data_IF_399286841492
#
_entry.id   IF_399286841492
#
_cell.length_a   1.000
_cell.length_b   1.000
_cell.length_c   1.000
_cell.angle_alpha   90.00
_cell.angle_beta   90.00
_cell.angle_gamma   90.00
#
_symmetry.space_group_name_H-M   'P 1'
#
loop_
_entity.id
_entity.type
_entity.pdbx_description
1 polymer ?
#
# COMPACT_ATOMS: atom_id res chain seq x y z
N UNK A 1 -1.40 24.08 -10.22
CA UNK A 1 -0.94 22.71 -10.20
C UNK A 1 -1.00 21.82 -10.89
N UNK A 2 0.12 20.76 -10.88
CA UNK A 2 0.69 20.04 -11.88
C UNK A 2 -0.39 18.83 -11.72
N UNK A 3 -0.25 18.12 -12.79
CA UNK A 3 -1.00 16.55 -12.71
C UNK A 3 0.05 15.64 -12.27
N UNK A 4 -0.27 14.77 -11.28
CA UNK A 4 0.54 13.69 -11.10
C UNK A 4 0.81 12.50 -12.29
N UNK A 5 1.72 12.17 -12.84
CA UNK A 5 1.85 10.79 -13.53
C UNK A 5 1.71 9.33 -12.59
N UNK A 6 1.07 8.80 -11.88
CA UNK A 6 1.45 7.56 -10.94
C UNK A 6 2.46 6.71 -11.37
N UNK A 7 2.21 6.32 -12.69
CA UNK A 7 3.25 5.42 -12.73
C UNK A 7 5.39 6.05 -12.62
N UNK A 8 5.16 7.09 -13.03
CA UNK A 8 6.63 7.77 -12.85
C UNK A 8 6.85 7.99 -11.61
N UNK A 9 5.52 8.39 -10.94
CA UNK A 9 5.78 8.66 -9.31
C UNK A 9 6.41 7.16 -8.80
N UNK A 10 5.94 5.99 -9.38
CA UNK A 10 6.12 4.58 -8.79
C UNK A 10 7.29 4.31 -9.28
N UNK A 11 7.61 4.45 -10.08
CA UNK A 11 9.32 4.22 -10.54
C UNK A 11 9.89 5.07 -9.82
N UNK A 12 9.72 6.07 -9.44
CA UNK A 12 11.04 6.27 -8.31
C UNK A 12 11.22 6.38 -6.80
N UNK A 13 10.53 4.83 -6.30
CA UNK A 13 10.38 4.23 -5.02
C UNK A 13 11.74 3.11 -5.18
N UNK A 14 12.58 3.82 -4.20
CA UNK A 14 13.92 2.84 -4.13
C UNK A 14 13.45 1.53 -3.09
N UNK A 15 12.33 1.71 -2.03
CA UNK A 15 12.06 0.64 -1.09
C UNK A 15 10.22 0.03 -1.15
N UNK A 16 10.43 -0.87 -0.67
CA UNK A 16 9.49 -1.75 -1.09
C UNK A 16 8.47 -1.34 0.63
N UNK A 17 6.84 -1.20 0.26
CA UNK A 17 5.59 -1.53 1.64
C UNK A 17 6.11 0.06 1.78
N UNK A 18 7.02 0.91 1.53
CA UNK A 18 6.76 2.30 2.04
C UNK A 18 6.06 3.25 1.14
N UNK A 19 5.60 4.50 1.82
CA UNK A 19 4.36 4.90 1.04
C UNK A 19 5.17 6.58 1.10
N UNK A 20 4.57 6.80 -0.45
CA UNK A 20 5.59 8.33 -0.56
C UNK A 20 3.94 9.29 -1.34
N UNK A 21 3.97 10.07 -0.37
CA UNK A 21 2.57 10.84 -0.87
C UNK A 21 3.09 12.23 -2.29
N UNK A 22 2.18 11.94 -3.39
CA UNK A 22 1.83 12.77 -4.63
C UNK A 22 0.99 13.32 -4.51
N UNK A 23 -0.24 13.30 -4.02
CA UNK A 23 -1.24 13.94 -4.15
C UNK A 23 -2.05 14.34 -2.47
N UNK A 24 -2.82 15.44 -2.89
CA UNK A 24 -4.05 15.51 -1.39
C UNK A 24 -4.95 16.18 -2.37
N UNK A 25 -6.13 15.78 -1.81
CA UNK A 25 -7.55 16.38 -2.34
C UNK A 25 -8.50 15.89 -1.24
N UNK A 26 -9.95 16.83 -0.91
CA UNK A 26 -10.59 16.81 0.21
C UNK A 26 -10.24 15.56 1.80
N UNK A 27 -9.24 16.83 1.98
CA UNK A 27 -8.81 15.95 3.13
C UNK A 27 -8.08 14.64 2.82
N UNK A 28 -7.88 13.90 1.81
CA UNK A 28 -7.10 12.65 1.76
C UNK A 28 -5.89 12.61 1.14
N UNK A 29 -4.80 11.43 1.42
CA UNK A 29 -3.62 11.68 1.10
C UNK A 29 -3.47 10.55 -0.30
N UNK A 30 -2.80 11.07 -1.28
CA UNK A 30 -2.75 9.94 -2.46
C UNK A 30 -1.68 9.11 -2.23
N UNK A 31 -0.89 8.36 -1.94
CA UNK A 31 -0.43 8.05 -1.71
C UNK A 31 0.80 6.55 -3.00
N UNK A 32 1.73 6.64 -3.38
CA UNK A 32 2.11 5.10 -3.93
C UNK A 32 3.03 4.50 -3.26
N UNK A 33 2.90 3.36 -3.25
CA UNK A 33 3.89 2.14 -3.06
C UNK A 33 4.01 1.05 -3.91
N UNK A 34 5.55 0.46 -3.54
CA UNK A 34 5.37 -0.70 -4.20
C UNK A 34 5.56 -2.09 -3.39
N UNK A 35 5.34 -3.09 -3.47
CA UNK A 35 5.75 -4.67 -2.57
C UNK A 35 6.00 -5.26 -3.23
N UNK A 36 6.62 -6.39 -2.66
CA UNK A 36 7.02 -7.68 -3.07
C UNK A 36 7.09 -8.48 -1.56
N UNK A 37 6.34 -9.97 -1.64
CA UNK A 37 6.21 -10.69 -0.56
C UNK A 37 5.09 -10.29 0.31
N UNK A 38 5.56 -10.09 1.82
CA UNK A 38 4.02 -9.95 2.46
C UNK A 38 4.38 -8.85 3.60
N UNK A 39 3.53 -8.23 4.14
CA UNK A 39 3.07 -7.41 5.09
C UNK A 39 3.42 -7.88 6.51
N UNK A 40 3.07 -7.65 7.68
CA UNK A 40 2.29 -8.02 8.41
C UNK A 40 1.03 -7.98 8.34
N UNK A 41 0.38 -9.18 9.19
CA UNK A 41 -1.36 -9.11 9.49
C UNK A 41 -1.29 -7.48 10.31
N UNK A 42 -2.34 -6.77 9.95
CA UNK A 42 -2.33 -5.33 10.43
C UNK A 42 -3.51 -4.85 10.15
N UNK A 43 -4.23 -3.79 10.84
CA UNK A 43 -5.31 -2.90 10.93
C UNK A 43 -5.05 -1.17 11.20
N UNK A 44 -5.92 -1.19 10.99
CA UNK A 44 -6.12 0.72 10.95
C UNK A 44 -7.48 1.44 11.74
N UNK A 45 -7.55 1.56 12.78
CA UNK A 45 -8.50 1.70 13.97
C UNK A 45 -8.81 3.23 13.51
N UNK A 46 -8.07 4.17 12.55
CA UNK A 46 -8.71 5.49 12.38
C UNK A 46 -9.27 5.66 10.89
N UNK A 47 -9.52 4.86 10.42
CA UNK A 47 -9.41 5.66 8.53
C UNK A 47 -9.70 3.96 8.36
N UNK A 48 -10.43 4.15 6.57
CA UNK A 48 -10.74 3.11 5.87
C UNK A 48 -9.13 3.76 4.90
N UNK A 49 -8.71 2.27 4.30
CA UNK A 49 -7.43 2.26 3.72
C UNK A 49 -7.94 1.86 2.51
N UNK A 50 -7.73 3.01 1.20
CA UNK A 50 -8.38 2.45 -0.11
C UNK A 50 -6.78 2.07 -1.21
N UNK A 51 -7.04 0.56 -1.86
CA UNK A 51 -6.15 0.24 -2.36
C UNK A 51 -6.62 0.58 -4.28
N UNK A 52 -5.70 0.79 -4.93
CA UNK A 52 -5.64 1.04 -6.45
C UNK A 52 -4.49 0.43 -6.61
N UNK A 53 -5.02 -0.63 -7.47
CA UNK A 53 -3.30 -1.44 -8.62
C UNK A 53 -3.48 -0.62 -9.83
N UNK A 54 -2.02 -0.67 -9.91
CA UNK A 54 -1.18 0.29 -10.98
C UNK A 54 -0.54 -0.71 -12.12
N UNK A 55 0.31 -1.69 -11.35
CA UNK A 55 0.91 -2.64 -12.81
C UNK A 55 0.99 -3.79 -11.17
N UNK A 56 1.50 -4.93 -11.59
CA UNK A 56 1.25 -6.53 -11.51
C UNK A 56 0.38 -7.01 -10.73
N UNK A 57 0.46 -7.78 -9.82
CA UNK A 57 -0.62 -8.46 -9.12
C UNK A 57 -0.71 -8.37 -7.56
N UNK A 58 -1.76 -7.65 -6.89
CA UNK A 58 -1.26 -7.48 -5.14
C UNK A 58 -2.66 -8.10 -4.58
N UNK A 59 -2.44 -9.29 -3.73
CA UNK A 59 -3.66 -10.01 -3.04
C UNK A 59 -3.61 -9.32 -1.60
N UNK A 60 -4.70 -8.63 -1.24
CA UNK A 60 -4.81 -8.42 -0.06
C UNK A 60 -5.82 -9.50 0.74
N UNK A 61 -4.86 -10.16 1.87
CA UNK A 61 -5.74 -11.02 2.42
C UNK A 61 -6.44 -10.87 3.78
N UNK A 62 -7.68 -11.33 3.87
CA UNK A 62 -8.73 -10.82 4.70
C UNK A 62 -9.11 -12.36 5.58
N UNK A 63 -9.31 -12.00 7.08
CA UNK A 63 -9.10 -13.07 7.65
C UNK A 63 -10.29 -14.30 7.67
N UNK A 64 -11.08 -14.23 6.40
CA UNK A 64 -12.27 -14.93 5.68
C UNK A 64 -12.38 -15.12 4.63
N UNK A 65 -10.50 -14.28 3.81
CA UNK A 65 -11.24 -14.46 2.24
C UNK A 65 -9.76 -13.47 1.79
N UNK A 66 -9.24 -13.96 0.71
CA UNK A 66 -8.30 -13.17 -0.40
C UNK A 66 -8.94 -12.62 -1.02
N UNK A 67 -8.74 -10.88 -1.60
CA UNK A 67 -8.93 -10.36 -2.37
C UNK A 67 -8.05 -10.01 -3.64
N UNK A 68 -7.63 -10.79 -5.08
CA UNK A 68 -7.01 -10.37 -5.84
C UNK A 68 -7.00 -9.19 -6.88
N UNK A 69 -6.13 -8.23 -6.90
CA UNK A 69 -5.92 -7.14 -7.48
C UNK A 69 -4.95 -7.57 -8.57
N UNK A 70 -6.05 -7.11 -10.31
CA UNK A 70 -5.29 -6.80 -11.21
C UNK A 70 -5.30 -5.22 -11.56
N UNK A 71 -4.39 -5.04 -12.18
CA UNK A 71 -4.11 -3.33 -12.66
C UNK A 71 -5.56 -2.65 -13.08
N UNK A 72 -5.88 -1.88 -12.71
CA UNK A 72 -7.09 -0.76 -12.51
C UNK A 72 -7.94 -1.31 -11.32
N UNK A 73 -7.76 -2.53 -10.83
CA UNK A 73 -8.92 -2.89 -9.33
C UNK A 73 -8.77 -2.06 -8.33
N UNK A 74 -9.95 -1.42 -7.87
CA UNK A 74 -9.65 -0.84 -6.38
C UNK A 74 -10.30 -1.63 -5.22
N UNK A 75 -9.97 -1.64 -4.02
CA UNK A 75 -10.29 -2.35 -3.22
C UNK A 75 -10.38 -1.64 -1.80
N UNK A 76 -11.62 -1.17 -1.21
CA UNK A 76 -11.36 -0.17 0.25
C UNK A 76 -11.34 -1.61 1.71
N UNK A 77 -10.30 -1.68 2.23
CA UNK A 77 -10.26 -2.38 3.46
C UNK A 77 -10.92 -1.37 4.42
N UNK A 78 -12.27 -1.80 4.91
CA UNK A 78 -12.58 -0.68 6.02
C UNK A 78 -11.72 -0.55 7.62
N UNK A 79 -12.15 0.63 8.14
CA UNK A 79 -11.65 1.12 9.48
C UNK A 79 -11.29 -0.25 10.37
N UNK A 80 -10.34 -0.64 11.15
CA UNK A 80 -10.59 -1.78 12.24
C UNK A 80 -10.45 -3.19 11.47
N UNK A 81 -10.21 -3.37 10.18
CA UNK A 81 -10.17 -5.06 9.26
C UNK A 81 -9.09 -5.51 9.44
N UNK A 82 -8.60 -6.35 9.83
CA UNK A 82 -7.50 -6.99 9.60
C UNK A 82 -6.46 -7.27 7.98
N UNK A 83 -6.34 -6.96 7.72
CA UNK A 83 -5.36 -7.44 6.28
C UNK A 83 -3.80 -7.82 6.53
N UNK A 84 -3.38 -8.44 5.11
CA UNK A 84 -2.71 -8.50 4.85
C UNK A 84 -2.03 -8.45 3.04
N UNK A 85 -1.44 -7.67 3.05
CA UNK A 85 -1.06 -7.59 1.65
C UNK A 85 0.08 -8.23 1.21
N UNK A 86 0.04 -8.84 0.23
CA UNK A 86 0.72 -9.97 -0.26
C UNK A 86 1.16 -9.59 -2.17
N UNK A 87 2.42 -9.64 -2.37
CA UNK A 87 2.66 -9.83 -4.20
C UNK A 87 4.02 -10.85 -4.26
N UNK A 88 3.66 -11.59 -4.89
CA UNK A 88 4.56 -13.05 -5.12
C UNK A 88 5.34 -12.11 -6.18
N UNK A 89 5.19 -11.17 -7.37
CA UNK A 89 6.14 -10.95 -7.91
C UNK A 89 5.76 -8.87 -7.62
N UNK A 90 6.88 -7.75 -7.79
CA UNK A 90 6.50 -6.43 -7.75
C UNK A 90 5.70 -6.10 -8.09
N UNK A 91 4.15 -5.50 -7.30
CA UNK A 91 3.54 -4.77 -7.59
C UNK A 91 3.36 -3.15 -6.84
N UNK A 92 2.57 -2.49 -8.05
CA UNK A 92 2.61 -0.61 -7.47
C UNK A 92 0.98 -0.58 -7.42
N UNK A 93 1.24 0.15 -6.77
CA UNK A 93 -0.27 0.72 -6.19
C UNK A 93 0.04 2.13 -5.37
N UNK A 94 -1.42 2.52 -5.29
CA UNK A 94 -2.16 3.60 -5.08
C UNK A 94 -2.57 3.39 -3.48
N UNK A 95 -2.36 4.22 -2.69
CA UNK A 95 -3.32 3.94 -1.30
C UNK A 95 -3.58 5.46 -1.19
N UNK A 96 -5.11 5.53 -0.57
CA UNK A 96 -5.75 6.88 -0.28
C UNK A 96 -5.86 6.49 1.23
N UNK A 97 -6.30 7.51 1.91
CA UNK A 97 -6.88 7.48 2.98
C UNK A 97 -5.68 8.80 4.02
N UNK A 98 -6.54 9.37 4.89
CA UNK A 98 -6.50 10.13 5.84
C UNK A 98 -5.13 10.86 6.26
N UNK A 99 -4.14 9.47 6.20
CA UNK A 99 -3.55 9.61 7.41
C UNK A 99 -2.04 8.65 6.74
N UNK A 100 -1.48 8.75 6.69
CA UNK A 100 0.21 7.57 6.23
C UNK A 100 0.05 6.40 7.15
N UNK A 101 -0.11 5.37 6.73
CA UNK A 101 -0.04 3.77 7.26
C UNK A 101 0.82 2.97 6.96
N UNK A 102 2.01 3.43 6.29
CA UNK A 102 3.49 3.46 6.47
C UNK A 102 4.05 4.89 5.89
N UNK A 103 5.54 4.45 5.95
CA UNK A 103 5.89 6.10 6.54
C UNK A 103 7.12 6.39 5.40
N UNK A 104 6.68 6.44 4.48
CA UNK A 104 7.50 7.27 3.02
C UNK A 104 8.16 8.97 3.35
N UNK A 105 7.21 9.37 4.37
CA UNK A 105 7.33 10.66 4.77
C UNK A 105 8.18 10.85 6.02
N UNK A 106 8.29 10.17 6.66
CA UNK A 106 8.71 10.57 8.26
C UNK A 106 8.85 9.07 8.89
N UNK A 107 8.65 7.90 8.17
CA UNK A 107 9.68 6.34 8.74
C UNK A 107 8.91 5.15 8.68
N UNK A 108 9.85 4.33 8.79
CA UNK A 108 8.79 2.81 8.56
C UNK A 108 7.69 2.44 9.62
N UNK A 109 6.77 1.96 9.44
CA UNK A 109 6.32 1.64 10.59
C UNK A 109 6.88 0.05 10.86
N UNK A 110 7.15 -0.57 12.31
CA UNK A 110 7.40 -1.48 12.57
C UNK A 110 7.76 -3.04 11.57
N UNK A 111 5.85 -2.93 11.20
CA UNK A 111 6.14 -4.15 10.14
C UNK A 111 6.75 -4.06 9.06
N UNK A 112 7.33 -3.16 8.33
CA UNK A 112 8.03 -2.51 7.10
C UNK A 112 9.53 -2.69 6.75
N UNK A 113 10.29 -3.02 5.87
CA UNK A 113 11.61 -3.76 5.65
C UNK A 113 12.69 -2.35 4.95
N UNK A 114 13.58 -2.47 5.71
CA UNK A 114 14.29 -1.60 4.59
C UNK A 114 14.63 -2.48 3.45
N UNK A 115 15.26 -1.16 2.62
CA UNK A 115 15.60 -1.95 1.05
C UNK A 115 15.07 -3.40 0.65
N UNK A 116 14.20 -3.07 1.07
CA UNK A 116 12.62 -4.41 0.38
C UNK A 116 12.79 -5.87 0.64
N UNK A 117 13.19 -5.94 1.45
CA UNK A 117 13.34 -7.22 2.32
C UNK A 117 11.49 -7.60 3.10
N UNK A 118 10.35 -7.97 2.54
CA UNK A 118 9.88 -8.00 3.17
C UNK A 118 9.40 -8.97 4.27
N UNK A 119 9.23 -8.71 5.70
CA UNK A 119 8.91 -9.70 6.45
C UNK A 119 8.40 -10.79 5.53
N UNK A 120 8.55 -11.91 6.81
CA UNK A 120 7.85 -13.33 6.36
C UNK A 120 6.24 -13.55 6.35
N UNK A 121 5.55 -13.64 5.83
CA UNK A 121 4.02 -13.70 6.09
C UNK A 121 4.08 -14.68 7.56
N UNK A 122 3.08 -13.84 7.97
CA UNK A 122 2.45 -13.87 9.82
C UNK A 122 3.79 -13.30 10.52
N UNK A 123 4.60 -12.49 10.23
CA UNK A 123 5.95 -12.30 11.04
C UNK A 123 5.68 -10.93 11.54
#
# INVERSE_FOLDING_TARGET
MDKVTLADEAATLTEFWSQKIVARGNGQLFKVAKGIGSTRWHSHDDQDEVFLLLSGQLKVQLRDRDVTLEPGDLFVVPQGVEHCPVADEEARFLIIGTDITSNAAGGKPEWSHDGGTPPVPGA
#
